data_IF_399912177257
#
_entry.id   IF_399912177257
#
_cell.length_a   1.000
_cell.length_b   1.000
_cell.length_c   1.000
_cell.angle_alpha   90.00
_cell.angle_beta   90.00
_cell.angle_gamma   90.00
#
_symmetry.space_group_name_H-M   'P 1'
#
loop_
_entity.id
_entity.type
_entity.pdbx_description
1 polymer ?
#
# COMPACT_ATOMS: atom_id res chain seq x y z
N UNK A 1 12.87 -22.66 11.44
CA UNK A 1 12.21 -21.50 12.43
C UNK A 1 11.12 -21.05 11.14
N UNK A 2 9.54 -21.67 11.66
CA UNK A 2 8.51 -21.00 11.17
C UNK A 2 7.53 -20.89 12.88
N UNK A 3 7.24 -20.12 13.01
CA UNK A 3 6.53 -19.30 14.01
C UNK A 3 6.38 -18.02 13.18
N UNK A 4 6.08 -18.10 12.38
CA UNK A 4 4.64 -17.43 11.78
C UNK A 4 3.82 -16.76 12.55
N UNK A 5 3.18 -16.10 13.27
CA UNK A 5 2.01 -16.04 13.70
C UNK A 5 1.16 -15.77 12.94
N UNK A 6 -0.24 -16.68 13.16
CA UNK A 6 -1.64 -16.82 12.25
C UNK A 6 -1.93 -16.01 12.27
N UNK A 7 -2.07 -14.73 11.83
CA UNK A 7 -2.64 -13.61 11.82
C UNK A 7 -3.64 -14.00 11.23
N UNK A 8 -5.32 -13.87 11.79
CA UNK A 8 -6.43 -15.01 11.14
C UNK A 8 -6.69 -13.33 10.35
N UNK A 9 -6.90 -14.00 8.70
CA UNK A 9 -6.86 -13.35 7.56
C UNK A 9 -7.92 -12.71 7.76
N UNK A 10 -9.22 -12.86 8.32
CA UNK A 10 -10.39 -12.60 8.34
C UNK A 10 -10.09 -11.08 9.43
N UNK A 11 -9.53 -11.15 10.27
CA UNK A 11 -9.39 -9.44 11.39
C UNK A 11 -8.72 -8.68 10.52
N UNK A 12 -8.35 -8.86 9.02
CA UNK A 12 -7.50 -8.19 8.54
C UNK A 12 -8.05 -6.90 7.66
N UNK A 13 -7.51 -5.81 7.28
CA UNK A 13 -7.94 -4.93 6.65
C UNK A 13 -8.69 -4.96 5.24
N UNK A 14 -7.27 -6.13 4.35
CA UNK A 14 -7.45 -6.15 3.62
C UNK A 14 -8.54 -7.61 2.97
N UNK A 15 -8.99 -8.20 4.39
CA UNK A 15 -10.52 -9.09 3.86
C UNK A 15 -11.71 -7.99 4.27
N UNK A 16 -11.67 -7.27 4.80
CA UNK A 16 -12.60 -6.33 5.51
C UNK A 16 -13.11 -5.39 4.36
N UNK A 17 -12.14 -4.72 3.39
CA UNK A 17 -12.13 -4.32 2.35
C UNK A 17 -12.86 -5.42 1.00
N UNK A 18 -11.82 -6.28 1.50
CA UNK A 18 -12.69 -7.07 -0.23
C UNK A 18 -14.01 -7.70 -0.01
N UNK A 19 -14.25 -8.05 1.41
CA UNK A 19 -15.73 -8.38 1.92
C UNK A 19 -16.72 -7.53 1.72
N UNK A 20 -16.46 -6.42 1.89
CA UNK A 20 -17.11 -5.08 1.71
C UNK A 20 -17.50 -4.59 -0.25
N UNK A 21 -16.04 -4.57 -1.05
CA UNK A 21 -16.21 -4.59 -1.75
C UNK A 21 -17.19 -5.84 -2.73
N UNK A 22 -16.93 -7.29 -2.35
CA UNK A 22 -18.19 -8.47 -2.29
C UNK A 22 -19.38 -7.97 -1.95
N UNK A 23 -19.76 -7.76 -1.17
CA UNK A 23 -20.79 -7.84 -0.92
C UNK A 23 -21.70 -6.30 -1.62
N UNK A 24 -20.90 -5.25 -2.65
CA UNK A 24 -21.13 -4.75 -2.62
C UNK A 24 -21.76 -4.73 -4.41
N UNK A 25 -20.66 -5.87 -4.61
CA UNK A 25 -21.23 -5.98 -6.38
C UNK A 25 -22.28 -6.95 -6.40
N UNK A 26 -22.27 -8.09 -4.91
CA UNK A 26 -23.56 -9.30 -4.63
C UNK A 26 -24.75 -8.56 -4.81
N UNK A 27 -25.32 -7.53 -4.36
CA UNK A 27 -26.21 -6.56 -4.19
C UNK A 27 -27.10 -6.20 -5.91
N UNK A 28 -25.90 -6.25 -6.93
CA UNK A 28 -26.15 -6.27 -8.13
C UNK A 28 -26.17 -7.12 -9.12
N UNK A 29 -26.00 -8.89 -8.85
CA UNK A 29 -26.24 -9.83 -9.45
C UNK A 29 -26.31 -10.98 -8.64
N UNK A 30 -27.49 -11.77 -9.68
CA UNK A 30 -27.87 -13.10 -9.51
C UNK A 30 -27.23 -14.23 -9.29
N UNK A 31 -26.32 -14.06 -9.86
CA UNK A 31 -25.38 -15.46 -9.80
C UNK A 31 -25.16 -15.14 -8.51
N UNK A 32 -24.52 -14.12 -7.63
CA UNK A 32 -23.78 -14.07 -6.40
C UNK A 32 -24.92 -14.15 -5.79
N UNK A 33 -25.86 -14.22 -5.63
CA UNK A 33 -27.16 -14.38 -4.73
C UNK A 33 -27.71 -15.37 -4.26
N UNK A 34 -27.45 -16.44 -5.20
CA UNK A 34 -27.40 -18.07 -5.31
C UNK A 34 -25.97 -18.83 -4.31
N UNK A 35 -25.12 -18.27 -4.22
CA UNK A 35 -24.28 -18.83 -3.59
C UNK A 35 -24.60 -18.92 -2.36
N UNK A 36 -23.66 -19.71 -1.59
CA UNK A 36 -23.84 -20.15 0.03
C UNK A 36 -22.97 -19.03 0.46
N UNK A 37 -23.39 -18.72 2.32
CA UNK A 37 -22.19 -17.62 3.03
C UNK A 37 -20.99 -18.59 3.14
N UNK A 38 -20.25 -19.73 3.32
CA UNK A 38 -19.07 -20.64 3.58
C UNK A 38 -18.80 -20.41 1.90
N UNK A 39 -20.06 -20.13 0.82
CA UNK A 39 -18.70 -20.18 -0.63
C UNK A 39 -18.38 -19.22 -0.39
N UNK A 40 -18.69 -18.19 -0.22
CA UNK A 40 -18.95 -16.50 -0.23
C UNK A 40 -17.12 -16.35 1.16
N UNK A 41 -17.21 -16.69 1.87
CA UNK A 41 -15.92 -16.68 2.51
C UNK A 41 -14.80 -17.24 2.05
N UNK A 42 -15.14 -18.69 1.61
CA UNK A 42 -13.99 -19.36 0.63
C UNK A 42 -13.15 -18.48 -0.32
N UNK A 43 -14.37 -17.86 -0.74
CA UNK A 43 -14.11 -16.49 -2.39
C UNK A 43 -13.20 -15.46 -1.61
N UNK A 44 -13.80 -14.61 -0.62
CA UNK A 44 -13.19 -13.60 -0.33
C UNK A 44 -11.76 -13.71 0.97
N UNK A 45 -11.50 -15.32 1.43
CA UNK A 45 -10.22 -15.66 2.31
C UNK A 45 -9.17 -15.63 0.93
N UNK A 46 -9.50 -16.57 -0.03
CA UNK A 46 -8.74 -17.06 -0.73
C UNK A 46 -8.10 -15.37 -1.93
N UNK A 47 -9.19 -14.64 -2.35
CA UNK A 47 -8.86 -13.56 -3.37
C UNK A 47 -8.06 -12.30 -1.99
N UNK A 48 -8.42 -12.60 -0.35
CA UNK A 48 -7.23 -11.95 0.48
C UNK A 48 -6.12 -12.19 0.24
N UNK A 49 -6.09 -13.36 0.69
CA UNK A 49 -4.44 -14.32 0.74
C UNK A 49 -3.79 -14.04 -0.91
N UNK A 50 -4.58 -14.22 -1.59
CA UNK A 50 -3.73 -13.55 -3.26
C UNK A 50 -3.55 -12.20 -3.25
N UNK A 51 -4.23 -11.13 -2.99
CA UNK A 51 -4.36 -9.89 -2.95
C UNK A 51 -3.00 -9.66 -2.06
N UNK A 52 -2.73 -10.66 -0.51
CA UNK A 52 -1.82 -10.08 0.34
C UNK A 52 -0.22 -10.36 -0.45
N UNK A 53 -0.22 -11.36 -0.55
CA UNK A 53 0.92 -11.97 -1.43
C UNK A 53 1.15 -10.97 -2.76
N UNK A 54 0.37 -10.75 -3.69
CA UNK A 54 0.69 -9.84 -4.66
C UNK A 54 1.53 -8.53 -4.06
N UNK A 55 0.57 -8.35 -3.36
CA UNK A 55 0.58 -6.63 -2.35
C UNK A 55 2.14 -6.99 -1.87
N UNK A 56 2.56 -7.74 -1.42
CA UNK A 56 4.15 -7.40 -0.35
C UNK A 56 4.98 -8.05 -1.87
N UNK A 57 4.75 -8.46 -2.43
CA UNK A 57 6.03 -8.91 -4.06
C UNK A 57 5.98 -7.82 -4.65
N UNK A 58 5.01 -6.96 -4.94
CA UNK A 58 4.95 -6.14 -5.29
C UNK A 58 5.42 -4.48 -4.63
N UNK A 59 5.07 -4.67 -3.49
CA UNK A 59 6.05 -3.56 -2.35
C UNK A 59 7.37 -3.83 -2.26
N UNK A 60 8.22 -4.93 -2.30
CA UNK A 60 9.17 -4.76 -2.56
C UNK A 60 10.08 -4.69 -3.97
N UNK A 61 9.40 -4.75 -4.96
CA UNK A 61 9.45 -4.61 -6.50
C UNK A 61 9.75 -3.14 -6.35
N UNK A 62 9.24 -2.63 -5.20
CA UNK A 62 8.40 -1.13 -5.47
C UNK A 62 9.32 -0.34 -4.36
N UNK A 63 10.28 -1.09 -4.06
CA UNK A 63 11.04 -0.31 -2.35
C UNK A 63 12.28 -0.27 -4.01
N UNK A 64 12.90 -0.77 -4.71
CA UNK A 64 14.08 -1.20 -5.58
C UNK A 64 13.94 -0.58 -6.28
N UNK A 65 12.58 -0.22 -7.19
CA UNK A 65 12.46 1.18 -8.05
C UNK A 65 12.30 2.45 -7.34
N UNK A 66 11.97 2.26 -6.35
CA UNK A 66 12.39 3.83 -5.54
C UNK A 66 13.27 4.49 -4.94
N UNK A 67 14.56 3.17 -5.16
CA UNK A 67 15.82 3.38 -4.45
C UNK A 67 16.97 3.60 -5.92
N UNK A 68 15.89 2.79 -6.95
CA UNK A 68 17.01 2.96 -8.31
C UNK A 68 16.46 4.68 -8.47
N UNK A 69 15.15 4.97 -8.78
CA UNK A 69 15.06 6.38 -9.31
C UNK A 69 15.13 7.58 -8.21
N UNK A 70 15.36 7.10 -6.87
CA UNK A 70 16.13 8.25 -5.97
C UNK A 70 17.74 8.30 -6.64
N UNK A 71 18.32 7.52 -6.85
CA UNK A 71 19.66 7.10 -7.18
C UNK A 71 19.56 8.40 -8.50
N UNK A 72 19.08 8.08 -9.35
CA UNK A 72 19.07 8.55 -10.86
C UNK A 72 18.73 10.13 -10.84
N UNK A 73 17.65 10.20 -10.55
CA UNK A 73 16.60 11.26 -10.21
C UNK A 73 17.14 12.52 -9.24
N UNK A 74 17.96 12.09 -8.09
CA UNK A 74 17.92 12.82 -6.79
C UNK A 74 19.55 13.10 -6.61
N UNK A 75 20.02 11.88 -6.81
CA UNK A 75 21.56 11.98 -6.81
C UNK A 75 22.78 12.55 -8.48
N UNK A 76 22.60 12.37 -9.34
CA UNK A 76 22.73 12.79 -10.21
C UNK A 76 22.37 14.21 -10.61
N UNK A 77 24.12 14.83 -10.96
CA UNK A 77 23.84 16.39 -11.22
C UNK A 77 23.31 16.75 -12.36
N UNK A 78 23.04 15.80 -13.28
CA UNK A 78 22.32 16.48 -14.47
C UNK A 78 20.59 16.35 -14.70
N UNK A 79 20.50 16.09 -13.58
CA UNK A 79 18.80 16.47 -13.26
C UNK A 79 18.16 17.11 -12.39
N UNK A 80 19.68 18.16 -11.73
CA UNK A 80 19.48 19.11 -11.13
C UNK A 80 18.46 20.29 -10.94
N UNK A 81 18.26 20.70 -12.59
CA UNK A 81 17.73 21.52 -13.27
C UNK A 81 16.46 21.38 -13.26
N UNK A 82 15.97 20.06 -12.73
CA UNK A 82 14.42 19.66 -13.23
C UNK A 82 13.86 20.29 -11.99
N UNK A 83 12.53 21.01 -12.05
CA UNK A 83 11.79 21.72 -11.19
C UNK A 83 11.34 20.88 -9.91
N UNK A 84 10.61 19.18 -10.24
CA UNK A 84 10.45 18.66 -9.72
C UNK A 84 12.10 18.08 -8.29
N UNK A 85 12.98 17.74 -9.26
CA UNK A 85 14.02 16.76 -8.87
C UNK A 85 14.54 18.20 -7.71
N UNK A 86 14.55 19.55 -7.72
CA UNK A 86 15.06 20.64 -6.75
C UNK A 86 13.97 21.00 -6.06
N UNK A 87 12.81 21.05 -5.89
CA UNK A 87 11.62 21.22 -4.68
C UNK A 87 11.91 19.78 -3.39
N UNK A 88 12.51 18.98 -4.59
CA UNK A 88 12.57 17.22 -3.53
C UNK A 88 14.24 17.51 -2.76
N UNK A 89 15.22 18.20 -3.27
CA UNK A 89 16.20 18.23 -2.79
C UNK A 89 16.21 19.63 -1.69
N UNK A 90 15.67 20.62 -2.03
CA UNK A 90 15.09 21.73 -0.83
C UNK A 90 14.49 21.35 0.23
N UNK A 91 14.00 20.22 0.10
CA UNK A 91 12.98 19.61 1.23
C UNK A 91 13.93 18.85 2.11
N UNK A 92 14.71 18.02 1.11
CA UNK A 92 16.04 17.19 1.59
C UNK A 92 16.72 18.21 2.86
N UNK A 93 17.15 19.06 2.24
CA UNK A 93 18.46 19.83 2.23
C UNK A 93 18.14 20.73 3.62
N UNK A 94 16.50 21.22 3.91
CA UNK A 94 15.83 21.73 4.75
C UNK A 94 15.84 20.95 6.17
N UNK A 95 15.59 19.44 6.09
CA UNK A 95 15.49 18.46 7.02
C UNK A 95 17.08 17.78 7.59
N UNK A 96 17.86 18.03 6.51
CA UNK A 96 19.38 17.42 6.91
C UNK A 96 20.01 18.43 8.23
N UNK A 97 19.76 19.88 8.38
CA UNK A 97 20.28 20.24 9.74
C UNK A 97 19.79 20.32 11.04
N UNK A 98 18.22 19.82 10.63
CA UNK A 98 17.48 19.61 12.09
C UNK A 98 17.74 17.61 12.21
N UNK A 99 18.13 17.26 11.10
CA UNK A 99 18.36 15.72 11.84
C UNK A 99 19.55 15.77 12.82
N UNK A 100 20.86 16.41 12.37
CA UNK A 100 22.32 16.62 12.44
C UNK A 100 22.68 17.44 13.31
N UNK A 101 21.98 18.54 14.05
CA UNK A 101 21.91 19.90 14.54
C UNK A 101 21.66 19.25 16.19
N UNK A 102 22.18 20.16 16.79
CA UNK A 102 21.35 19.95 18.60
C UNK A 102 20.43 20.17 18.97
N UNK A 103 19.50 19.17 18.87
CA UNK A 103 17.72 19.44 19.17
C UNK A 103 17.67 20.10 21.08
N UNK A 104 18.38 20.60 22.09
CA UNK A 104 18.62 20.80 23.20
C UNK A 104 18.69 19.83 24.12
N UNK A 105 18.75 20.26 25.23
CA UNK A 105 18.26 19.16 26.47
C UNK A 105 17.28 18.98 27.14
N UNK A 106 16.49 20.11 26.64
CA UNK A 106 14.27 20.09 26.97
C UNK A 106 14.07 19.03 26.21
N UNK A 107 13.02 17.86 26.91
CA UNK A 107 12.31 16.85 26.26
C UNK A 107 10.85 17.71 25.11
N UNK A 108 11.10 18.74 25.83
CA UNK A 108 9.71 19.45 24.61
C UNK A 108 10.26 20.18 23.24
N UNK A 109 11.98 20.43 23.30
CA UNK A 109 12.16 20.55 22.34
C UNK A 109 12.70 19.92 21.38
N UNK A 110 12.97 18.45 21.67
CA UNK A 110 13.35 17.15 21.09
C UNK A 110 12.22 16.86 20.38
N UNK A 111 11.33 16.94 21.05
CA UNK A 111 9.48 16.63 20.37
C UNK A 111 9.17 17.61 18.75
N UNK A 112 9.35 18.62 19.60
CA UNK A 112 9.37 19.84 18.81
C UNK A 112 10.14 19.76 17.27
N UNK A 113 11.62 19.80 17.94
CA UNK A 113 12.63 19.24 16.29
C UNK A 113 11.56 17.59 15.29
N UNK A 114 11.66 16.91 16.28
CA UNK A 114 11.20 15.71 15.85
C UNK A 114 9.65 15.99 14.96
N UNK A 115 8.93 16.67 15.55
CA UNK A 115 7.67 17.20 14.56
C UNK A 115 8.06 17.77 13.69
N UNK A 116 8.80 18.71 13.76
CA UNK A 116 8.75 19.52 12.59
C UNK A 116 9.67 19.07 11.32
N UNK A 117 10.26 18.01 11.66
CA UNK A 117 11.05 17.28 10.85
C UNK A 117 10.00 16.26 9.92
N UNK A 118 9.17 15.52 10.55
CA UNK A 118 7.83 14.74 10.58
C UNK A 118 7.23 15.58 9.51
N UNK A 119 6.64 17.07 9.67
CA UNK A 119 6.29 18.19 8.89
C UNK A 119 6.55 18.25 7.27
N UNK A 120 8.17 18.56 7.30
CA UNK A 120 8.90 18.68 6.37
C UNK A 120 9.09 17.76 5.57
N UNK A 121 8.53 16.63 6.01
CA UNK A 121 8.76 15.07 5.05
C UNK A 121 7.93 14.66 4.82
N UNK A 122 6.91 15.55 5.51
CA UNK A 122 5.21 14.27 4.93
C UNK A 122 4.95 14.86 3.18
N UNK A 123 5.15 15.75 2.55
CA UNK A 123 4.95 15.46 1.01
C UNK A 123 5.58 14.71 0.46
N UNK A 124 7.02 14.44 0.32
CA UNK A 124 7.75 13.34 0.43
C UNK A 124 7.20 12.06 0.34
N UNK A 125 6.32 11.99 1.78
CA UNK A 125 5.81 10.41 2.40
C UNK A 125 4.91 10.26 1.37
N UNK A 126 4.18 11.62 1.34
CA UNK A 126 2.56 11.35 0.26
C UNK A 126 3.15 10.80 -0.73
N UNK A 127 3.75 11.27 -1.87
CA UNK A 127 3.59 11.14 -3.27
C UNK A 127 4.86 9.40 -2.99
N UNK A 128 5.66 9.11 -2.47
CA UNK A 128 6.15 7.87 -2.53
C UNK A 128 5.68 6.44 -1.82
N UNK A 129 4.58 7.10 -0.73
CA UNK A 129 3.19 6.35 -0.08
C UNK A 129 2.15 6.03 -1.09
N UNK A 130 1.44 6.81 -1.65
CA UNK A 130 0.35 6.59 -2.19
C UNK A 130 -0.08 6.24 -3.15
N UNK A 131 0.67 6.33 -4.26
CA UNK A 131 0.70 4.47 -5.03
C UNK A 131 0.89 3.40 -4.91
N UNK A 132 1.71 2.66 -3.68
CA UNK A 132 1.63 1.64 -2.98
C UNK A 132 0.36 1.48 -2.54
N UNK A 133 -0.37 2.27 -1.78
CA UNK A 133 -1.71 2.38 -1.24
C UNK A 133 -3.24 2.37 -1.93
N UNK A 134 -2.58 2.76 -3.39
CA UNK A 134 -3.46 2.16 -4.43
C UNK A 134 -3.68 1.46 -4.54
N UNK A 135 -2.50 0.57 -5.07
CA UNK A 135 -2.12 -0.82 -5.29
C UNK A 135 -2.99 -1.51 -4.85
N UNK A 136 -3.54 -1.64 -4.11
CA UNK A 136 -3.68 -2.48 -3.08
C UNK A 136 -5.55 -3.12 -2.99
N UNK A 137 -6.45 -1.77 -3.28
CA UNK A 137 -7.88 -1.86 -3.95
C UNK A 137 -7.79 -1.68 -5.12
N UNK A 138 -7.15 -1.89 -5.96
CA UNK A 138 -6.99 -2.13 -7.43
C UNK A 138 -6.89 -3.53 -7.62
N UNK A 139 -5.83 -4.18 -6.58
CA UNK A 139 -5.29 -5.42 -7.54
C UNK A 139 -6.46 -6.46 -6.42
N UNK A 140 -6.93 -6.16 -5.74
CA UNK A 140 -7.84 -6.87 -5.01
C UNK A 140 -9.57 -6.77 -5.52
N UNK A 141 -9.88 -5.85 -6.52
CA UNK A 141 -10.73 -5.40 -7.25
C UNK A 141 -10.41 -6.22 -9.14
N UNK A 142 -9.78 -6.56 -8.97
CA UNK A 142 -9.21 -7.04 -10.65
C UNK A 142 -9.36 -8.61 -9.95
N UNK A 143 -8.96 -9.49 -9.05
CA UNK A 143 -8.61 -10.50 -8.61
C UNK A 143 -10.06 -11.17 -8.82
N UNK A 144 -10.94 -10.15 -7.86
CA UNK A 144 -12.19 -10.56 -7.51
C UNK A 144 -13.03 -10.36 -9.05
N UNK A 145 -12.49 -9.54 -9.42
CA UNK A 145 -13.31 -9.62 -10.98
C UNK A 145 -13.35 -10.82 -11.84
N UNK A 146 -11.73 -11.32 -11.46
CA UNK A 146 -11.17 -12.12 -12.30
C UNK A 146 -11.88 -13.77 -11.62
N UNK A 147 -11.79 -13.69 -10.22
CA UNK A 147 -12.82 -14.78 -9.95
C UNK A 147 -14.22 -15.00 -10.26
N UNK A 148 -14.74 -13.55 -10.18
CA UNK A 148 -16.50 -13.77 -10.89
C UNK A 148 -16.25 -14.28 -12.44
N UNK A 149 -15.65 -13.79 -13.32
CA UNK A 149 -15.84 -14.40 -14.78
C UNK A 149 -15.47 -15.78 -15.15
N UNK A 150 -14.33 -16.48 -14.29
CA UNK A 150 -14.60 -17.34 -14.45
C UNK A 150 -15.35 -18.29 -13.93
N UNK A 151 -16.11 -18.08 -12.79
CA UNK A 151 -17.45 -18.67 -11.85
C UNK A 151 -18.72 -18.50 -12.44
N UNK A 152 -18.48 -17.31 -13.66
CA UNK A 152 -19.83 -17.10 -14.59
C UNK A 152 -19.87 -17.97 -16.02
N UNK A 153 -18.42 -18.80 -16.14
CA UNK A 153 -18.35 -19.19 -17.25
C UNK A 153 -18.43 -20.51 -17.05
N UNK A 154 -18.36 -21.38 -15.96
CA UNK A 154 -18.08 -22.43 -15.34
C UNK A 154 -19.08 -23.70 -15.23
N UNK A 155 -20.27 -22.24 -14.69
CA UNK A 155 -21.79 -22.59 -13.99
C UNK A 155 -21.53 -23.29 -13.02
N UNK A 156 -21.06 -22.48 -11.87
CA UNK A 156 -20.69 -23.64 -10.32
C UNK A 156 -21.97 -24.82 -9.79
N UNK A 157 -21.16 -25.72 -9.80
CA UNK A 157 -20.61 -26.23 -8.87
C UNK A 157 -19.08 -27.20 -8.70
N UNK A 158 -18.66 -26.57 -8.15
CA UNK A 158 -17.76 -27.73 -6.82
C UNK A 158 -16.81 -27.23 -6.25
#
# INVERSE_FOLDING_TARGET
MRALMKIDIRKSVQYKYILYRFNKKFLKNETLKKLSQEEKDKICIEVAKKTRNITLIFGIIYIFVMLFLFYILVINPQYQNNTFVKWYRNILDSVYPLINGNWGSGINKKRGTVLLICIKLLPIFIINAVPLLIFIPVTANILLKRRYNFGSQTGLPR
#
